data_IF_884261315024
#
_entry.id   IF_884261315024
#
_cell.length_a   1.000
_cell.length_b   1.000
_cell.length_c   1.000
_cell.angle_alpha   90.00
_cell.angle_beta   90.00
_cell.angle_gamma   90.00
#
_symmetry.space_group_name_H-M   'P 1'
#
loop_
_entity.id
_entity.type
_entity.pdbx_description
1 polymer ?
#
# COMPACT_ATOMS: atom_id res chain seq x y z
N UNK A 1 11.78 -9.10 -10.47
CA UNK A 1 10.29 -8.87 -10.18
C UNK A 1 10.33 -8.23 -10.84
N UNK A 2 8.90 -7.92 -11.51
CA UNK A 2 8.52 -7.29 -12.39
C UNK A 2 8.53 -5.60 -11.42
N UNK A 3 8.92 -4.39 -12.53
CA UNK A 3 9.49 -3.34 -12.26
C UNK A 3 8.02 -2.76 -11.92
N UNK A 4 7.27 -3.19 -12.37
CA UNK A 4 5.37 -2.28 -12.06
C UNK A 4 5.41 -2.77 -10.97
N UNK A 5 5.69 -4.34 -10.38
CA UNK A 5 5.04 -4.72 -9.20
C UNK A 5 5.51 -3.81 -8.12
N UNK A 6 7.34 -3.93 -8.24
CA UNK A 6 7.88 -3.14 -7.30
C UNK A 6 7.61 -1.67 -6.96
N UNK A 7 7.22 -0.59 -8.28
CA UNK A 7 6.62 0.47 -8.37
C UNK A 7 5.52 0.54 -7.65
N UNK A 8 4.51 -0.01 -7.48
CA UNK A 8 3.12 -0.15 -6.72
C UNK A 8 3.53 -0.51 -5.24
N UNK A 9 4.50 -1.53 -4.38
CA UNK A 9 4.93 -1.72 -3.66
C UNK A 9 5.76 -0.58 -2.77
N UNK A 10 6.34 -0.02 -3.92
CA UNK A 10 7.27 0.99 -3.12
C UNK A 10 5.73 2.37 -3.01
N UNK A 11 5.12 2.95 -4.27
CA UNK A 11 3.70 3.87 -3.39
C UNK A 11 3.15 3.49 -2.15
N UNK A 12 2.68 1.81 -2.04
CA UNK A 12 1.92 1.87 -0.59
C UNK A 12 2.89 2.30 0.24
N UNK A 13 4.41 1.81 0.15
CA UNK A 13 4.75 2.21 1.38
C UNK A 13 5.35 3.86 1.95
N UNK A 14 4.94 4.55 0.40
CA UNK A 14 5.15 6.21 0.30
C UNK A 14 4.05 6.80 1.81
N UNK A 15 2.68 6.38 0.80
CA UNK A 15 1.58 6.49 1.37
C UNK A 15 1.08 6.31 2.93
N UNK A 16 1.86 5.08 3.35
CA UNK A 16 2.21 4.90 4.97
C UNK A 16 3.06 6.26 5.36
N UNK A 17 4.27 6.51 4.86
CA UNK A 17 5.21 7.50 5.45
C UNK A 17 4.54 8.52 5.77
N UNK A 18 3.74 8.88 4.28
CA UNK A 18 3.17 10.45 4.08
C UNK A 18 2.19 10.36 5.34
N UNK A 19 1.36 9.06 5.85
CA UNK A 19 0.12 9.25 7.35
C UNK A 19 1.24 9.29 8.03
N UNK A 20 2.27 9.36 8.52
CA UNK A 20 3.09 9.20 9.89
C UNK A 20 3.38 8.31 10.10
N UNK A 21 3.30 7.48 9.97
CA UNK A 21 3.44 5.75 10.11
C UNK A 21 4.67 5.46 10.01
N UNK A 22 5.86 5.49 10.23
CA UNK A 22 7.44 4.65 10.51
C UNK A 22 7.01 3.11 10.79
N UNK A 23 6.23 2.50 11.28
CA UNK A 23 6.27 1.10 11.39
C UNK A 23 4.83 0.27 10.50
N UNK A 24 4.96 -0.60 9.62
CA UNK A 24 3.80 -1.09 9.08
C UNK A 24 2.86 -1.78 9.89
N UNK A 25 3.76 -2.27 10.73
CA UNK A 25 2.85 -2.94 11.69
C UNK A 25 1.75 -2.34 12.34
N UNK A 26 2.52 -0.81 12.78
CA UNK A 26 1.21 0.04 13.36
C UNK A 26 0.50 0.69 12.44
N UNK A 27 0.87 1.14 11.25
CA UNK A 27 0.18 1.23 10.26
C UNK A 27 -1.33 0.14 10.34
N UNK A 28 -0.75 -1.18 10.07
CA UNK A 28 -2.00 -2.52 9.72
C UNK A 28 -2.85 -2.48 10.67
N UNK A 29 -2.10 -2.59 12.30
CA UNK A 29 -2.75 -2.53 13.54
C UNK A 29 -4.23 -1.82 13.36
N UNK A 30 -3.87 -0.19 13.36
CA UNK A 30 -4.72 0.61 13.44
C UNK A 30 -5.68 0.70 12.21
N UNK A 31 -5.67 0.23 11.11
CA UNK A 31 -6.40 0.15 9.97
C UNK A 31 -6.84 -1.01 9.49
N UNK A 32 -6.97 -1.61 11.15
CA UNK A 32 -7.34 -3.34 10.72
C UNK A 32 -7.17 -4.22 9.67
N UNK A 33 -5.92 -3.88 9.28
CA UNK A 33 -5.26 -4.42 8.04
C UNK A 33 -4.00 -5.91 8.56
N UNK A 34 -4.51 -6.98 8.31
CA UNK A 34 -3.40 -8.03 8.45
C UNK A 34 -1.87 -7.78 8.07
N UNK A 35 -1.09 -7.54 9.48
CA UNK A 35 -0.04 -7.32 9.79
C UNK A 35 1.16 -7.68 8.28
N UNK A 36 1.18 -9.19 8.25
CA UNK A 36 1.38 -9.67 7.33
C UNK A 36 1.33 -9.81 5.75
N UNK A 37 -0.09 -9.29 5.52
CA UNK A 37 -0.37 -8.93 4.20
C UNK A 37 0.33 -7.73 3.82
N UNK A 38 -0.01 -6.66 4.77
CA UNK A 38 0.47 -5.53 4.62
C UNK A 38 2.15 -5.52 4.04
N UNK A 39 3.03 -6.16 4.72
CA UNK A 39 4.39 -6.15 4.81
C UNK A 39 4.42 -6.89 3.53
N UNK A 40 3.94 -8.05 2.88
CA UNK A 40 4.24 -8.52 1.75
C UNK A 40 3.47 -7.39 0.95
N UNK A 41 2.82 -6.61 1.08
CA UNK A 41 2.44 -5.57 0.02
C UNK A 41 3.82 -4.52 -0.76
N UNK A 42 4.13 -4.19 0.51
CA UNK A 42 5.37 -3.44 0.61
C UNK A 42 6.42 -3.79 0.04
N UNK A 43 6.63 -5.38 -0.35
CA UNK A 43 7.71 -6.01 -0.52
C UNK A 43 7.59 -6.58 -2.12
N UNK A 44 6.18 -6.27 -2.69
CA UNK A 44 6.07 -6.57 -4.05
C UNK A 44 5.54 -7.58 -4.04
N UNK A 45 4.53 -8.42 -3.16
CA UNK A 45 3.57 -9.58 -3.60
C UNK A 45 2.42 -9.52 -4.65
N UNK A 46 2.03 -10.14 -5.32
CA UNK A 46 0.54 -10.11 -5.74
C UNK A 46 -0.74 -10.67 -5.03
N UNK A 47 -1.02 -9.44 -5.02
CA UNK A 47 -2.31 -8.93 -4.45
C UNK A 47 -3.59 -8.90 -5.09
N UNK A 48 -4.65 -9.08 -4.36
CA UNK A 48 -6.58 -8.63 -5.19
C UNK A 48 -6.53 -7.27 -5.43
N UNK A 49 -7.18 -6.92 -6.09
CA UNK A 49 -7.15 -5.54 -6.56
C UNK A 49 -8.20 -5.09 -5.37
N UNK A 50 -9.29 -5.82 -4.62
CA UNK A 50 -9.84 -6.13 -3.40
C UNK A 50 -8.83 -5.43 -2.10
N UNK A 51 -7.98 -5.71 -2.21
CA UNK A 51 -6.69 -5.41 -0.52
C UNK A 51 -6.58 -4.46 -1.25
N UNK A 52 -5.83 -4.25 -2.35
CA UNK A 52 -6.25 -2.61 -2.81
C UNK A 52 -6.99 -1.62 -2.48
N UNK A 53 -7.55 -1.22 -3.17
CA UNK A 53 -9.00 -0.68 -2.43
C UNK A 53 -9.31 0.04 -1.08
N UNK A 54 -9.39 -1.47 -0.35
CA UNK A 54 -9.10 -1.53 1.46
C UNK A 54 -8.22 -0.40 1.80
N UNK A 55 -6.72 -0.04 0.54
CA UNK A 55 -5.83 0.06 1.94
C UNK A 55 -5.97 2.00 1.15
N UNK A 56 -6.56 2.08 0.06
CA UNK A 56 -6.92 3.43 -0.71
C UNK A 56 -7.79 4.16 0.01
N UNK A 57 -9.23 3.10 0.21
CA UNK A 57 -10.01 4.12 1.33
C UNK A 57 -9.66 4.72 2.96
N UNK A 58 -8.57 3.53 3.10
CA UNK A 58 -7.99 4.52 4.44
C UNK A 58 -6.92 5.62 4.46
N UNK A 59 -6.24 5.99 2.79
CA UNK A 59 -5.42 6.89 3.02
C UNK A 59 -6.61 7.85 1.63
N UNK A 60 -7.65 7.48 1.69
CA UNK A 60 -8.93 8.76 0.63
C UNK A 60 -8.35 9.41 0.21
N UNK A 61 -7.69 8.20 -1.15
CA UNK A 61 -7.21 8.91 -2.57
C UNK A 61 -8.21 7.42 -3.53
N UNK A 62 -8.35 7.87 -4.62
CA UNK A 62 -8.79 7.26 -5.61
C UNK A 62 -8.03 6.51 -6.73
N UNK A 63 -8.21 5.37 -6.99
CA UNK A 63 -7.26 4.76 -8.23
C UNK A 63 -6.51 5.43 -9.21
N UNK A 64 -7.18 6.31 -9.87
CA UNK A 64 -6.38 7.54 -10.57
C UNK A 64 -4.92 8.11 -9.46
N UNK A 65 -5.15 8.73 -8.48
CA UNK A 65 -4.50 9.49 -7.90
C UNK A 65 -3.04 8.20 -6.97
N UNK A 66 -3.67 6.97 -7.32
CA UNK A 66 -2.72 6.05 -7.07
C UNK A 66 -1.40 5.87 -8.19
N UNK A 67 -2.03 6.08 -9.37
CA UNK A 67 -1.14 5.32 -10.46
C UNK A 67 -1.28 6.70 -10.98
N UNK A 68 -1.10 7.96 -10.56
CA UNK A 68 -0.53 9.05 -11.77
C UNK A 68 0.86 9.45 -11.89
N UNK A 69 1.37 8.97 -10.56
CA UNK A 69 2.56 9.11 -10.46
C UNK A 69 4.13 7.99 -10.73
N UNK A 70 3.20 6.03 -11.17
CA UNK A 70 3.49 5.20 -11.70
C UNK A 70 3.94 5.50 -12.67
N UNK A 71 5.39 5.40 -12.85
CA UNK A 71 6.10 5.19 -14.56
C UNK A 71 6.75 3.70 -14.72
#
# INVERSE_FOLDING_TARGET
MDKRIIAVAKRLKELRIEKGYSSYEVFAWENDIPRIQYWRMEKGTNFTIKTLLRILDVHKISLSEFFMDLK
#
